data_IF_309677725698
#
_entry.id   IF_309677725698
#
_cell.length_a   1.000
_cell.length_b   1.000
_cell.length_c   1.000
_cell.angle_alpha   90.00
_cell.angle_beta   90.00
_cell.angle_gamma   90.00
#
_symmetry.space_group_name_H-M   'P 1'
#
loop_
_entity.id
_entity.type
_entity.pdbx_description
1 polymer ?
#
# COMPACT_ATOMS: atom_id res chain seq x y z
N UNK A 1 23.06 -23.60 -34.63
CA UNK A 1 22.16 -24.46 -34.53
C UNK A 1 21.35 -24.56 -33.16
N UNK A 2 19.95 -24.39 -33.48
CA UNK A 2 19.00 -23.89 -32.44
C UNK A 2 18.75 -23.97 -31.18
N UNK A 3 19.07 -23.91 -30.08
CA UNK A 3 18.43 -24.06 -28.83
C UNK A 3 17.66 -23.53 -28.27
N UNK A 4 16.75 -25.09 -28.47
CA UNK A 4 15.08 -24.53 -28.26
C UNK A 4 14.86 -24.47 -27.16
N UNK A 5 14.77 -23.19 -26.26
CA UNK A 5 14.25 -23.12 -25.24
C UNK A 5 13.22 -23.58 -24.94
N UNK A 6 12.98 -24.41 -24.12
CA UNK A 6 11.23 -24.87 -24.44
C UNK A 6 10.88 -23.52 -23.09
N UNK A 7 10.03 -22.50 -23.72
CA UNK A 7 9.26 -21.75 -23.23
C UNK A 7 8.20 -22.49 -22.35
N UNK A 8 8.56 -22.93 -21.43
CA UNK A 8 7.49 -23.53 -20.20
C UNK A 8 7.17 -21.81 -19.54
N UNK A 9 5.18 -22.30 -20.61
CA UNK A 9 4.18 -21.69 -20.40
C UNK A 9 4.01 -21.75 -19.19
N UNK A 10 3.80 -21.35 -18.59
CA UNK A 10 3.25 -20.77 -16.88
C UNK A 10 1.87 -21.30 -17.08
N UNK A 11 1.54 -22.62 -17.02
CA UNK A 11 0.29 -23.15 -16.85
C UNK A 11 -0.48 -22.10 -15.67
N UNK A 12 -1.86 -21.24 -16.23
CA UNK A 12 -2.07 -20.81 -15.83
C UNK A 12 -2.91 -21.37 -14.77
N UNK A 13 -2.86 -21.15 -13.23
CA UNK A 13 -3.28 -21.21 -12.00
C UNK A 13 -3.93 -19.27 -12.02
N UNK A 14 -5.21 -19.90 -12.73
CA UNK A 14 -6.63 -19.12 -12.95
C UNK A 14 -6.67 -19.45 -10.89
N UNK A 15 -6.39 -19.03 -9.70
CA UNK A 15 -6.50 -19.11 -8.77
C UNK A 15 -6.43 -18.01 -7.64
N UNK A 16 -7.54 -17.28 -7.34
CA UNK A 16 -7.49 -16.47 -6.25
C UNK A 16 -7.57 -14.74 -7.01
N UNK A 17 -8.35 -14.35 -8.05
CA UNK A 17 -8.58 -12.94 -8.60
C UNK A 17 -9.35 -11.94 -7.67
N UNK A 18 -9.92 -12.42 -6.38
CA UNK A 18 -10.81 -12.12 -5.67
C UNK A 18 -9.69 -11.11 -4.52
N UNK A 19 -8.98 -12.30 -4.18
CA UNK A 19 -7.85 -12.10 -3.44
C UNK A 19 -7.10 -10.50 -3.49
N UNK A 20 -6.68 -10.94 -4.74
CA UNK A 20 -5.32 -9.84 -4.97
C UNK A 20 -6.14 -8.35 -4.98
N UNK A 21 -7.80 -8.35 -5.67
CA UNK A 21 -8.26 -7.66 -5.55
C UNK A 21 -8.49 -6.63 -4.19
N UNK A 22 -9.43 -7.38 -3.42
CA UNK A 22 -8.96 -7.04 -2.32
C UNK A 22 -7.99 -6.52 -0.79
N UNK A 23 -6.53 -7.21 -1.28
CA UNK A 23 -5.72 -6.54 -1.14
C UNK A 23 -5.31 -5.00 -1.64
N UNK A 24 -5.54 -5.01 -3.13
CA UNK A 24 -4.86 -3.97 -3.58
C UNK A 24 -5.83 -2.59 -3.48
N UNK A 25 -7.16 -2.74 -2.96
CA UNK A 25 -7.96 -2.06 -2.65
C UNK A 25 -8.12 -1.29 -1.00
N UNK A 26 -7.78 -2.72 -0.43
CA UNK A 26 -7.01 -2.32 1.24
C UNK A 26 -5.83 -1.35 0.93
N UNK A 27 -4.63 -1.85 0.56
CA UNK A 27 -3.59 -0.54 0.04
C UNK A 27 -3.55 0.28 0.05
N UNK A 28 -4.40 0.33 -1.49
CA UNK A 28 -5.33 2.00 -1.44
C UNK A 28 -5.73 2.41 -0.66
N UNK A 29 -6.58 2.02 -0.08
CA UNK A 29 -7.30 2.87 1.09
C UNK A 29 -6.46 3.33 2.54
N UNK A 30 -5.48 2.78 2.68
CA UNK A 30 -4.35 3.06 3.74
C UNK A 30 -3.34 4.16 3.29
N UNK A 31 -2.53 3.72 1.94
CA UNK A 31 -2.25 4.67 1.21
C UNK A 31 -3.13 6.52 1.28
N UNK A 32 -4.69 6.35 0.93
CA UNK A 32 -5.26 7.40 0.66
C UNK A 32 -5.63 8.06 2.00
N UNK A 33 -5.36 7.01 3.43
CA UNK A 33 -5.48 7.44 4.74
C UNK A 33 -4.37 8.39 5.19
N UNK A 34 -3.26 7.73 4.45
CA UNK A 34 -1.96 8.63 5.12
C UNK A 34 -1.57 9.89 4.40
N UNK A 35 -2.21 9.90 3.00
CA UNK A 35 -2.29 11.39 2.38
C UNK A 35 -3.15 12.30 3.11
N UNK A 36 -4.02 11.95 3.45
CA UNK A 36 -5.03 12.83 4.02
C UNK A 36 -4.58 13.33 5.56
N UNK A 37 -3.90 12.49 6.03
CA UNK A 37 -3.16 12.25 7.43
C UNK A 37 -1.88 13.71 7.60
N UNK A 38 -1.31 13.23 6.64
CA UNK A 38 0.04 14.24 6.20
C UNK A 38 -0.71 15.54 5.96
N UNK A 39 -2.02 15.94 4.89
CA UNK A 39 -2.66 16.77 4.76
C UNK A 39 -2.77 17.82 5.46
N UNK A 40 -3.55 17.10 6.99
CA UNK A 40 -4.08 17.56 8.07
C UNK A 40 -3.01 17.92 9.01
N UNK A 41 -1.81 17.22 8.70
CA UNK A 41 -1.03 17.75 9.69
C UNK A 41 0.43 18.21 9.32
N UNK A 42 0.10 18.90 8.10
CA UNK A 42 1.30 19.63 7.64
C UNK A 42 0.56 21.28 8.27
N UNK A 43 1.30 22.16 8.34
CA UNK A 43 1.48 23.09 8.29
C UNK A 43 2.02 24.09 6.74
N UNK A 44 1.81 25.66 6.44
CA UNK A 44 2.73 25.90 5.91
C UNK A 44 3.72 27.16 6.62
N UNK A 45 4.97 27.19 6.09
CA UNK A 45 6.02 27.24 7.41
C UNK A 45 5.84 28.90 6.78
N UNK A 46 6.70 29.96 7.48
CA UNK A 46 6.48 31.19 6.69
C UNK A 46 7.29 31.64 5.33
N UNK A 47 7.65 30.67 4.63
CA UNK A 47 8.64 30.66 3.57
C UNK A 47 7.63 29.98 2.34
N UNK A 48 6.45 29.37 2.99
CA UNK A 48 5.97 29.26 1.87
C UNK A 48 5.75 27.66 1.87
N UNK A 49 6.60 26.60 2.27
CA UNK A 49 6.72 25.31 2.33
C UNK A 49 5.31 24.59 2.98
N UNK A 50 5.10 23.44 2.84
CA UNK A 50 4.26 22.80 3.40
C UNK A 50 5.16 22.12 4.49
N UNK A 51 5.08 21.92 5.66
CA UNK A 51 6.40 21.55 6.79
C UNK A 51 5.27 20.65 7.51
N UNK A 52 5.52 19.37 7.85
CA UNK A 52 4.77 18.41 8.79
C UNK A 52 5.95 18.23 10.23
N UNK A 53 5.53 18.63 11.07
CA UNK A 53 6.22 17.79 12.44
C UNK A 53 6.29 16.29 12.70
N UNK A 54 7.14 16.35 13.00
CA UNK A 54 8.07 14.94 13.03
C UNK A 54 7.36 13.88 13.41
N UNK A 55 6.56 14.73 15.06
CA UNK A 55 5.63 13.45 15.72
C UNK A 55 4.66 12.98 14.64
N UNK A 56 3.80 14.09 13.76
CA UNK A 56 2.74 14.05 12.87
C UNK A 56 3.01 12.86 12.07
N UNK A 57 4.56 13.23 11.34
CA UNK A 57 4.85 12.12 10.22
C UNK A 57 4.73 10.57 10.87
N UNK A 58 5.28 10.55 12.13
CA UNK A 58 5.24 9.45 12.93
C UNK A 58 3.54 8.52 13.15
N UNK A 59 3.08 9.49 13.59
CA UNK A 59 1.57 9.37 13.83
C UNK A 59 0.84 8.28 12.49
N UNK A 60 1.00 9.48 11.35
CA UNK A 60 0.80 9.00 10.05
C UNK A 60 0.92 7.49 9.67
N UNK A 61 2.48 7.85 9.92
CA UNK A 61 3.29 6.12 8.92
C UNK A 61 2.96 5.28 10.05
N UNK A 62 2.61 5.49 11.58
CA UNK A 62 2.13 4.14 12.48
C UNK A 62 0.42 3.96 12.01
N UNK A 63 -0.17 4.43 11.55
CA UNK A 63 -1.57 4.48 11.54
C UNK A 63 -1.54 3.64 9.96
N UNK A 64 -1.12 4.06 9.28
CA UNK A 64 -1.01 3.51 7.95
C UNK A 64 -0.15 2.57 7.51
N UNK A 65 0.69 1.95 8.36
CA UNK A 65 1.73 0.47 8.87
C UNK A 65 0.20 -0.37 9.40
N UNK A 66 -0.81 0.10 10.55
CA UNK A 66 -1.31 -0.58 11.57
C UNK A 66 -2.50 -0.89 10.03
N UNK A 67 -3.11 -0.02 9.34
CA UNK A 67 -4.00 -0.59 8.59
C UNK A 67 -4.07 -1.74 7.22
N UNK A 68 -1.85 -1.43 7.04
CA UNK A 68 -0.80 -2.50 6.19
C UNK A 68 -1.41 -3.78 6.72
N UNK A 69 -1.21 -3.92 7.96
CA UNK A 69 -1.01 -5.42 8.84
C UNK A 69 -2.72 -5.51 8.89
N UNK A 70 -3.71 -4.88 9.36
CA UNK A 70 -4.84 -5.34 8.97
C UNK A 70 -5.32 -5.50 7.59
N UNK A 71 -4.78 -4.79 7.06
CA UNK A 71 -5.26 -5.74 5.35
C UNK A 71 -4.93 -6.97 5.18
N UNK A 72 -3.46 -7.18 5.28
CA UNK A 72 -2.76 -8.63 5.86
C UNK A 72 -3.56 -9.79 6.06
N UNK A 73 -3.75 -9.40 7.35
CA UNK A 73 -4.64 -10.31 8.39
C UNK A 73 -5.61 -10.64 8.09
N UNK A 74 -6.84 -9.63 7.87
CA UNK A 74 -7.56 -9.82 6.99
C UNK A 74 -7.83 -11.04 5.81
N UNK A 75 -6.42 -11.11 5.00
CA UNK A 75 -6.56 -11.85 3.73
C UNK A 75 -6.08 -13.13 4.00
N UNK A 76 -5.28 -13.45 5.23
CA UNK A 76 -4.79 -14.44 5.84
C UNK A 76 -5.72 -15.80 6.36
N UNK A 77 -7.29 -14.73 6.86
CA UNK A 77 -8.52 -15.18 7.91
C UNK A 77 -9.34 -15.49 6.45
N UNK A 78 -9.21 -15.13 5.28
CA UNK A 78 -10.19 -16.01 4.13
C UNK A 78 -9.94 -16.89 3.20
#
# INVERSE_FOLDING_TARGET
MKKMVTMLILSLSAVGTSAAYAQVSCMKACEESERQCIVKNSKIDIWGNRVMKPEGEKACQESSNACRRSCVEQMKGN
#
